data_IF_345023609445
#
_entry.id   IF_345023609445
#
_cell.length_a   1.000
_cell.length_b   1.000
_cell.length_c   1.000
_cell.angle_alpha   90.00
_cell.angle_beta   90.00
_cell.angle_gamma   90.00
#
_symmetry.space_group_name_H-M   'P 1'
#
loop_
_entity.id
_entity.type
_entity.pdbx_description
1 polymer ?
#
# COMPACT_ATOMS: atom_id res chain seq x y z
N UNK A 1 -17.25 -36.81 -56.38
CA UNK A 1 -16.79 -35.03 -57.22
C UNK A 1 -15.51 -34.53 -56.47
N UNK A 2 -14.59 -34.94 -56.39
CA UNK A 2 -13.00 -33.83 -57.34
C UNK A 2 -12.45 -32.78 -56.42
N UNK A 3 -11.72 -33.52 -56.40
CA UNK A 3 -9.80 -32.32 -56.62
C UNK A 3 -10.39 -31.40 -56.31
N UNK A 4 -9.77 -29.86 -56.20
CA UNK A 4 -8.83 -28.77 -56.67
C UNK A 4 -8.19 -28.60 -55.11
N UNK A 5 -7.16 -28.78 -54.96
CA UNK A 5 -6.01 -28.32 -55.55
C UNK A 5 -5.36 -27.46 -54.66
N UNK A 6 -3.99 -27.32 -53.87
CA UNK A 6 -2.84 -27.21 -53.34
C UNK A 6 -1.96 -26.13 -54.15
N UNK A 7 -2.24 -24.78 -53.42
CA UNK A 7 -0.94 -23.97 -54.04
C UNK A 7 -1.21 -22.96 -52.61
N UNK A 8 -0.18 -22.80 -51.54
CA UNK A 8 1.49 -21.84 -51.78
C UNK A 8 2.56 -22.24 -51.39
N UNK A 9 3.67 -22.93 -51.82
CA UNK A 9 4.83 -23.51 -50.61
C UNK A 9 5.60 -21.98 -51.29
N UNK A 10 6.42 -21.76 -50.08
CA UNK A 10 7.58 -21.21 -49.86
C UNK A 10 7.28 -19.46 -49.38
N UNK A 11 7.90 -18.62 -48.23
CA UNK A 11 9.40 -18.36 -48.60
C UNK A 11 9.66 -18.53 -47.14
N UNK A 12 10.70 -19.66 -45.89
CA UNK A 12 11.53 -19.42 -45.10
C UNK A 12 12.80 -19.42 -45.61
N UNK A 13 13.46 -18.38 -45.10
CA UNK A 13 14.75 -18.10 -45.54
C UNK A 13 15.89 -19.17 -44.31
N UNK A 14 16.38 -19.56 -44.60
CA UNK A 14 17.03 -20.64 -44.39
C UNK A 14 18.53 -20.00 -43.81
N UNK A 15 18.53 -19.88 -42.29
CA UNK A 15 19.83 -19.06 -41.63
C UNK A 15 20.74 -20.21 -41.86
N UNK A 16 21.90 -19.81 -42.47
CA UNK A 16 22.73 -21.20 -42.31
C UNK A 16 23.79 -20.42 -40.94
N UNK A 17 23.66 -21.34 -39.99
CA UNK A 17 25.03 -21.33 -38.92
C UNK A 17 26.52 -21.78 -39.62
N UNK A 18 26.96 -20.52 -39.71
CA UNK A 18 28.79 -21.21 -40.21
C UNK A 18 29.30 -21.11 -38.93
N UNK A 19 29.73 -21.94 -38.66
CA UNK A 19 30.57 -22.44 -37.56
C UNK A 19 32.04 -22.18 -38.26
N UNK A 20 32.57 -20.96 -37.54
CA UNK A 20 34.21 -21.14 -38.21
C UNK A 20 35.01 -20.81 -36.39
N UNK A 21 35.69 -22.29 -36.62
CA UNK A 21 36.94 -22.25 -35.67
C UNK A 21 38.00 -21.70 -36.56
N UNK A 22 38.63 -20.74 -35.76
CA UNK A 22 39.74 -20.32 -35.66
C UNK A 22 40.52 -20.07 -34.70
N UNK A 23 41.60 -20.86 -34.62
CA UNK A 23 42.64 -20.88 -33.37
C UNK A 23 43.33 -19.89 -33.69
N UNK A 24 44.17 -18.86 -33.44
CA UNK A 24 45.27 -17.97 -33.66
C UNK A 24 46.23 -18.02 -32.43
N UNK A 25 47.15 -18.11 -32.65
CA UNK A 25 48.20 -18.64 -31.43
C UNK A 25 49.27 -17.34 -30.85
N UNK A 26 49.22 -17.51 -29.83
CA UNK A 26 50.41 -16.54 -29.00
C UNK A 26 51.25 -15.65 -29.80
N UNK A 27 51.41 -14.45 -30.17
CA UNK A 27 52.77 -13.70 -30.11
C UNK A 27 52.50 -12.51 -29.39
N UNK A 28 53.35 -12.48 -28.22
CA UNK A 28 53.85 -11.04 -27.44
C UNK A 28 55.21 -10.24 -28.44
N UNK A 29 54.61 -8.88 -28.62
CA UNK A 29 55.90 -8.17 -29.16
C UNK A 29 55.66 -7.22 -28.85
N UNK A 30 55.87 -6.29 -27.87
CA UNK A 30 56.37 -4.68 -27.47
C UNK A 30 55.56 -3.39 -27.93
N UNK A 31 55.25 -2.83 -26.84
CA UNK A 31 55.13 -1.36 -26.92
C UNK A 31 55.97 -0.58 -27.74
N UNK A 32 55.28 0.94 -28.37
CA UNK A 32 55.85 1.98 -28.01
C UNK A 32 54.69 2.85 -27.21
N UNK A 33 55.12 3.79 -25.96
CA UNK A 33 54.03 4.58 -25.88
C UNK A 33 54.09 5.98 -26.27
N UNK A 34 53.40 6.49 -26.87
CA UNK A 34 53.46 8.48 -26.83
C UNK A 34 51.85 8.73 -27.09
N UNK A 35 51.65 9.44 -26.23
CA UNK A 35 51.32 11.21 -26.57
C UNK A 35 49.00 11.07 -25.94
N UNK A 36 48.62 11.51 -25.15
CA UNK A 36 47.26 11.84 -25.04
C UNK A 36 47.40 12.68 -25.65
N UNK A 37 46.20 12.63 -26.81
CA UNK A 37 45.28 13.86 -26.59
C UNK A 37 43.66 13.76 -26.82
N UNK A 38 43.20 14.16 -25.95
CA UNK A 38 41.77 14.25 -25.43
C UNK A 38 40.86 14.00 -26.65
N UNK A 39 40.44 12.77 -26.25
CA UNK A 39 39.02 12.10 -26.64
C UNK A 39 38.46 12.56 -25.15
N UNK A 40 37.31 13.26 -25.41
CA UNK A 40 36.49 13.68 -24.06
C UNK A 40 35.74 11.99 -23.26
N UNK A 41 36.48 12.11 -22.13
CA UNK A 41 35.33 11.35 -21.59
C UNK A 41 34.12 11.27 -21.06
N UNK A 42 33.17 10.99 -21.90
CA UNK A 42 31.85 10.69 -21.63
C UNK A 42 32.16 9.50 -21.09
N UNK A 43 31.86 10.04 -20.13
CA UNK A 43 31.98 8.73 -19.09
C UNK A 43 30.54 8.23 -19.73
N UNK A 44 30.37 7.04 -20.26
CA UNK A 44 29.14 6.45 -19.49
C UNK A 44 28.88 5.58 -18.75
N UNK A 45 28.44 6.19 -17.63
CA UNK A 45 27.61 6.05 -16.42
C UNK A 45 26.52 4.85 -16.88
N UNK A 46 26.58 4.06 -17.40
CA UNK A 46 25.46 3.25 -17.71
C UNK A 46 26.97 1.97 -18.17
N UNK A 47 27.14 1.70 -17.06
CA UNK A 47 28.43 -0.10 -16.14
C UNK A 47 27.02 -0.34 -16.24
N UNK A 48 26.23 -1.54 -16.95
CA UNK A 48 25.47 -2.20 -17.28
C UNK A 48 25.32 -3.06 -15.76
N UNK A 49 25.12 -2.51 -14.87
CA UNK A 49 24.67 -3.30 -13.49
C UNK A 49 24.25 -4.41 -14.14
N UNK A 50 24.47 -5.52 -13.17
CA UNK A 50 23.87 -7.03 -13.58
C UNK A 50 22.23 -7.19 -13.67
N UNK A 51 21.40 -7.57 -14.23
CA UNK A 51 20.01 -7.47 -13.61
C UNK A 51 19.78 -7.88 -12.42
N UNK A 52 19.00 -7.52 -11.30
CA UNK A 52 18.79 -7.97 -9.65
C UNK A 52 17.33 -9.39 -9.94
N UNK A 53 18.36 -10.53 -10.18
CA UNK A 53 17.22 -11.52 -9.81
C UNK A 53 16.91 -12.25 -8.45
N UNK A 54 15.80 -11.93 -8.01
CA UNK A 54 15.61 -11.64 -6.78
C UNK A 54 14.54 -13.05 -6.81
N UNK A 55 15.28 -14.35 -6.47
CA UNK A 55 14.42 -15.57 -6.07
C UNK A 55 14.74 -16.00 -4.67
N UNK A 56 13.52 -16.02 -3.90
CA UNK A 56 13.28 -16.20 -2.74
C UNK A 56 13.25 -17.85 -2.32
N UNK A 57 14.42 -18.03 -1.59
CA UNK A 57 14.05 -19.51 -1.14
C UNK A 57 13.23 -19.18 0.37
N UNK A 58 11.59 -19.96 -0.13
CA UNK A 58 10.49 -20.19 1.18
C UNK A 58 10.69 -20.85 2.07
N UNK A 59 12.20 -21.26 2.61
CA UNK A 59 12.44 -22.09 3.50
C UNK A 59 12.39 -22.33 4.75
N UNK A 60 11.37 -21.19 5.27
CA UNK A 60 11.15 -20.94 6.76
C UNK A 60 9.43 -21.48 6.30
N UNK A 61 8.36 -21.11 5.16
CA UNK A 61 6.86 -20.82 4.98
C UNK A 61 7.19 -21.02 3.82
N UNK A 62 6.63 -22.74 3.53
CA UNK A 62 6.23 -22.67 2.20
C UNK A 62 5.19 -22.85 1.80
N UNK A 63 4.31 -22.36 0.16
CA UNK A 63 2.98 -21.41 0.17
C UNK A 63 2.46 -22.79 0.36
N UNK A 64 1.31 -22.00 1.09
CA UNK A 64 -0.21 -23.01 1.51
C UNK A 64 -0.51 -23.55 0.16
N UNK A 65 -0.70 -22.57 -1.02
CA UNK A 65 -1.07 -22.62 -2.07
C UNK A 65 -0.55 -23.36 -3.25
N UNK A 66 -0.68 -23.95 -4.14
CA UNK A 66 0.08 -24.78 -5.02
C UNK A 66 0.16 -23.60 -6.11
N UNK A 67 -0.38 -22.44 -6.19
CA UNK A 67 0.14 -21.15 -7.11
C UNK A 67 1.11 -20.64 -7.04
N UNK A 68 1.71 -20.97 -8.33
CA UNK A 68 3.03 -20.43 -8.51
C UNK A 68 3.30 -18.86 -7.65
N UNK A 69 4.75 -18.76 -7.28
CA UNK A 69 5.14 -17.18 -7.17
C UNK A 69 4.64 -16.35 -7.73
N UNK A 70 4.42 -15.38 -7.43
CA UNK A 70 4.35 -13.75 -8.41
C UNK A 70 5.56 -13.31 -8.53
N UNK A 71 5.80 -13.20 -9.87
CA UNK A 71 7.27 -12.36 -9.83
C UNK A 71 6.89 -10.55 -10.51
N UNK A 72 7.23 -9.51 -10.38
CA UNK A 72 7.39 -8.36 -10.23
C UNK A 72 8.75 -7.74 -10.53
N UNK A 73 8.55 -6.38 -11.32
CA UNK A 73 9.76 -5.94 -11.89
C UNK A 73 10.08 -5.04 -10.67
N UNK A 74 11.86 -5.13 -10.95
CA UNK A 74 12.27 -3.89 -9.82
C UNK A 74 12.58 -2.80 -10.44
N UNK A 75 12.38 -1.70 -10.23
CA UNK A 75 12.20 -0.34 -10.86
C UNK A 75 12.94 0.35 -10.37
N UNK A 76 13.49 1.15 -11.11
CA UNK A 76 14.79 2.31 -10.35
C UNK A 76 13.61 3.40 -9.99
N UNK A 77 14.21 4.45 -9.05
CA UNK A 77 14.36 5.36 -8.15
C UNK A 77 14.93 6.85 -9.05
N UNK A 78 15.76 6.79 -9.17
CA UNK A 78 16.99 7.69 -9.93
C UNK A 78 16.92 8.06 -10.80
N UNK A 79 15.56 8.01 -12.29
CA UNK A 79 15.85 8.75 -12.84
C UNK A 79 14.59 8.93 -13.34
N UNK A 80 13.88 9.73 -14.06
CA UNK A 80 12.83 10.04 -14.64
C UNK A 80 12.36 8.44 -15.57
N UNK A 81 12.85 8.39 -16.34
CA UNK A 81 12.55 7.23 -17.33
C UNK A 81 12.77 5.63 -16.67
N UNK A 82 11.82 5.06 -17.14
CA UNK A 82 11.49 3.32 -16.62
C UNK A 82 12.78 2.79 -16.76
N UNK A 83 12.94 2.03 -16.08
CA UNK A 83 14.22 0.72 -16.02
C UNK A 83 14.09 -0.30 -15.54
N UNK A 84 14.18 -1.07 -16.03
CA UNK A 84 13.37 -2.64 -15.28
C UNK A 84 15.08 -2.67 -14.78
N UNK A 85 15.46 -3.05 -13.27
CA UNK A 85 16.64 -3.49 -13.11
C UNK A 85 16.54 -4.90 -12.65
N UNK A 86 15.56 -5.57 -12.35
CA UNK A 86 15.71 -6.71 -12.43
C UNK A 86 14.12 -7.21 -11.87
N UNK A 87 13.61 -8.42 -11.57
CA UNK A 87 12.59 -9.35 -10.94
C UNK A 87 12.98 -9.87 -9.84
N UNK A 88 11.74 -9.45 -9.24
CA UNK A 88 11.58 -10.18 -7.34
C UNK A 88 10.37 -11.29 -7.38
N UNK A 89 11.17 -12.10 -6.63
CA UNK A 89 9.66 -13.18 -6.23
C UNK A 89 9.06 -13.03 -5.23
N UNK A 90 7.70 -12.66 -5.23
CA UNK A 90 6.59 -12.21 -4.08
C UNK A 90 5.86 -13.57 -3.44
N UNK A 91 5.87 -14.21 -2.36
CA UNK A 91 5.22 -14.59 -1.85
C UNK A 91 3.40 -14.56 -1.69
N UNK A 92 3.11 -16.22 -2.39
CA UNK A 92 1.90 -16.38 -2.70
C UNK A 92 1.07 -15.95 -1.55
N UNK A 93 0.74 -16.42 -0.62
CA UNK A 93 0.14 -16.35 0.52
C UNK A 93 -0.16 -14.88 1.53
N UNK A 94 0.71 -13.97 0.69
CA UNK A 94 1.13 -12.56 0.98
C UNK A 94 0.58 -11.34 -0.46
N UNK A 95 0.79 -11.70 -1.35
CA UNK A 95 0.63 -11.05 -3.04
C UNK A 95 -0.71 -12.06 -3.50
N UNK A 96 -0.64 -12.95 -3.56
CA UNK A 96 -2.00 -13.55 -4.55
C UNK A 96 -3.19 -14.52 -3.33
N UNK A 97 -3.45 -14.02 -2.78
CA UNK A 97 -4.38 -14.19 -1.62
C UNK A 97 -5.79 -14.05 -2.73
N UNK A 98 -7.04 -14.40 -2.36
CA UNK A 98 -8.15 -14.16 -2.86
C UNK A 98 -8.87 -12.68 -2.57
N UNK A 99 -9.34 -11.89 -3.56
CA UNK A 99 -9.54 -10.67 -2.99
C UNK A 99 -10.70 -10.88 -2.82
N UNK A 100 -10.77 -10.37 -1.29
CA UNK A 100 -11.89 -10.40 -0.36
C UNK A 100 -12.46 -8.80 -0.03
N UNK A 101 -13.06 -8.49 -1.01
CA UNK A 101 -13.36 -6.78 -0.80
C UNK A 101 -14.53 -6.79 0.47
N UNK A 102 -15.24 -7.40 0.69
CA UNK A 102 -15.78 -7.80 2.26
C UNK A 102 -15.05 -7.09 3.47
N UNK A 103 -13.93 -8.14 3.36
CA UNK A 103 -13.05 -7.97 4.48
C UNK A 103 -12.10 -6.94 4.75
N UNK A 104 -11.81 -6.53 2.89
CA UNK A 104 -11.35 -4.85 2.94
C UNK A 104 -12.15 -4.02 3.91
N UNK A 105 -13.26 -3.98 3.16
CA UNK A 105 -14.44 -3.26 4.20
C UNK A 105 -14.72 -2.86 5.52
N UNK A 106 -14.78 -4.35 5.81
CA UNK A 106 -14.77 -4.80 7.01
C UNK A 106 -13.37 -3.79 8.15
N UNK A 107 -12.10 -3.53 7.48
CA UNK A 107 -11.13 -2.95 7.94
C UNK A 107 -11.36 -1.53 7.72
N UNK A 108 -11.58 -0.85 7.00
CA UNK A 108 -11.55 0.50 6.97
C UNK A 108 -12.68 1.35 7.90
N UNK A 109 -13.76 0.23 7.60
CA UNK A 109 -14.63 0.75 8.78
C UNK A 109 -14.54 0.48 10.27
N UNK A 110 -13.80 -0.66 10.27
CA UNK A 110 -13.24 -0.32 11.89
C UNK A 110 -11.43 0.64 11.87
N UNK A 111 -11.06 1.01 11.21
CA UNK A 111 -9.90 2.17 10.85
C UNK A 111 -10.56 3.20 11.09
N UNK A 112 -11.40 3.70 10.65
CA UNK A 112 -12.40 5.44 10.91
C UNK A 112 -13.03 4.93 12.11
N UNK A 113 -13.95 4.22 12.55
CA UNK A 113 -14.65 3.94 13.92
C UNK A 113 -13.86 3.66 15.15
N UNK A 114 -12.58 3.06 15.26
CA UNK A 114 -11.95 3.17 16.62
C UNK A 114 -11.54 4.00 17.06
N UNK A 115 -11.09 5.23 16.44
CA UNK A 115 -10.63 6.43 16.63
C UNK A 115 -11.78 7.34 16.33
N UNK A 116 -13.17 7.67 16.16
CA UNK A 116 -14.15 8.43 16.24
C UNK A 116 -14.48 8.29 17.40
N UNK A 117 -14.54 9.75 18.08
CA UNK A 117 -15.52 10.03 19.15
C UNK A 117 -16.27 11.03 18.83
N UNK A 118 -17.83 11.04 19.09
CA UNK A 118 -18.62 12.71 18.57
C UNK A 118 -18.62 12.90 19.80
N UNK A 119 -18.36 14.20 19.51
CA UNK A 119 -18.58 14.88 20.95
C UNK A 119 -19.96 15.94 20.06
N UNK A 120 -20.32 15.77 19.91
CA UNK A 120 -22.22 16.33 19.42
C UNK A 120 -23.21 16.31 20.71
N UNK A 121 -23.59 17.19 21.49
CA UNK A 121 -24.24 17.07 22.66
C UNK A 121 -25.66 18.33 22.26
N UNK A 122 -26.38 17.64 22.89
CA UNK A 122 -28.06 17.98 22.86
C UNK A 122 -28.65 18.04 24.51
N UNK A 123 -28.62 19.46 24.94
CA UNK A 123 -29.51 19.54 26.22
C UNK A 123 -30.81 19.15 26.30
N UNK A 124 -30.82 18.31 27.08
CA UNK A 124 -32.18 17.71 27.74
C UNK A 124 -32.95 18.88 28.69
N UNK A 125 -34.54 18.40 28.58
CA UNK A 125 -34.93 19.15 29.04
C UNK A 125 -34.47 19.83 30.86
N UNK A 126 -34.42 18.69 31.07
CA UNK A 126 -33.31 18.57 33.06
C UNK A 126 -32.32 19.87 32.82
N UNK A 127 -31.36 19.75 31.19
CA UNK A 127 -30.05 20.57 31.45
C UNK A 127 -30.69 22.02 30.77
N UNK A 128 -31.16 22.46 30.25
CA UNK A 128 -31.72 23.72 29.69
C UNK A 128 -32.07 24.53 31.34
N UNK A 129 -31.76 25.88 31.18
CA UNK A 129 -31.36 27.03 32.09
C UNK A 129 -33.63 27.03 32.39
N UNK A 130 -33.91 27.67 33.32
CA UNK A 130 -35.14 28.22 33.80
C UNK A 130 -36.10 27.10 34.28
N UNK A 131 -37.43 26.99 33.80
CA UNK A 131 -38.27 26.24 33.83
C UNK A 131 -38.67 25.08 35.21
N UNK A 132 -38.58 25.86 36.35
CA UNK A 132 -38.37 25.23 37.30
C UNK A 132 -40.35 25.27 38.11
N UNK A 133 -40.83 26.30 37.40
CA UNK A 133 -42.03 26.95 38.33
C UNK A 133 -43.16 26.56 36.98
N UNK A 134 -44.15 25.92 36.96
CA UNK A 134 -45.26 25.19 35.97
C UNK A 134 -45.90 26.48 35.50
N UNK A 135 -46.25 26.86 34.17
CA UNK A 135 -46.45 27.92 33.50
C UNK A 135 -47.74 28.66 34.00
N UNK A 136 -48.63 28.05 33.76
CA UNK A 136 -50.34 27.81 34.75
C UNK A 136 -50.80 26.88 35.34
N UNK A 137 -52.26 26.78 36.18
CA UNK A 137 -52.79 25.95 36.90
C UNK A 137 -53.13 24.95 35.96
N UNK A 138 -53.20 23.67 36.88
CA UNK A 138 -53.77 22.57 35.56
C UNK A 138 -55.56 22.80 34.26
N UNK A 139 -56.42 23.38 35.15
CA UNK A 139 -57.53 24.09 34.65
C UNK A 139 -57.62 25.28 35.12
N UNK A 140 -59.06 25.86 34.31
CA UNK A 140 -59.53 27.42 34.33
C UNK A 140 -58.70 28.23 33.30
N UNK A 141 -57.50 28.18 32.37
CA UNK A 141 -57.16 28.75 31.51
C UNK A 141 -58.07 28.74 30.13
N UNK A 142 -58.15 27.36 29.66
CA UNK A 142 -58.39 27.49 28.46
C UNK A 142 -57.41 26.89 27.57
N UNK A 143 -56.20 26.93 28.15
CA UNK A 143 -55.24 26.72 27.48
C UNK A 143 -54.55 25.27 27.76
N UNK A 144 -53.69 24.34 26.43
CA UNK A 144 -53.31 23.40 26.75
C UNK A 144 -52.14 23.17 27.72
N UNK A 145 -52.14 21.90 28.82
CA UNK A 145 -51.79 21.62 29.80
C UNK A 145 -50.33 21.46 29.89
N UNK A 146 -49.52 22.33 30.52
CA UNK A 146 -48.56 22.16 30.69
C UNK A 146 -47.11 22.20 31.90
N UNK A 147 -46.51 21.39 32.42
CA UNK A 147 -45.99 21.29 33.16
C UNK A 147 -44.35 22.09 33.36
N UNK A 148 -43.84 22.29 32.50
CA UNK A 148 -42.58 23.32 32.28
C UNK A 148 -42.57 23.86 31.08
N UNK A 149 -42.29 25.01 30.72
CA UNK A 149 -41.40 25.52 29.88
C UNK A 149 -40.21 25.09 28.84
N UNK A 150 -39.13 24.68 29.94
CA UNK A 150 -38.46 23.56 28.85
C UNK A 150 -38.81 22.18 28.40
N UNK A 151 -40.39 21.70 28.23
CA UNK A 151 -40.69 20.64 27.86
C UNK A 151 -40.20 20.78 25.91
N UNK A 152 -40.12 19.70 25.26
CA UNK A 152 -39.63 19.88 23.61
C UNK A 152 -40.29 20.44 22.84
N UNK A 153 -41.90 20.42 23.39
CA UNK A 153 -42.80 20.96 22.61
C UNK A 153 -42.98 22.67 22.34
N UNK A 154 -41.86 23.10 23.55
CA UNK A 154 -42.05 24.32 23.68
C UNK A 154 -41.39 25.09 23.06
N UNK A 155 -40.86 26.22 22.15
CA UNK A 155 -39.45 26.65 21.24
C UNK A 155 -38.30 27.28 22.82
N UNK A 156 -37.34 27.06 22.31
CA UNK A 156 -35.88 26.62 23.69
C UNK A 156 -35.94 25.63 24.19
N UNK A 157 -37.00 24.61 24.20
CA UNK A 157 -36.81 23.77 25.43
C UNK A 157 -36.26 22.85 24.86
N UNK A 158 -35.48 21.62 25.74
CA UNK A 158 -34.74 20.92 25.34
C UNK A 158 -34.90 19.92 24.59
N UNK A 159 -34.04 19.31 23.86
CA UNK A 159 -34.65 17.77 22.52
C UNK A 159 -34.89 16.82 23.37
N UNK A 160 -35.66 16.34 23.22
CA UNK A 160 -36.59 14.80 23.92
C UNK A 160 -35.29 13.45 23.22
N UNK A 161 -35.26 13.23 21.96
CA UNK A 161 -34.25 12.34 21.67
C UNK A 161 -32.96 13.15 20.98
N UNK A 162 -31.86 13.61 21.39
CA UNK A 162 -30.64 13.89 20.29
C UNK A 162 -29.06 13.63 20.88
N UNK A 163 -28.23 13.60 20.38
CA UNK A 163 -27.15 13.18 20.62
C UNK A 163 -26.70 13.64 22.48
N UNK A 164 -26.10 12.50 22.69
CA UNK A 164 -25.61 12.44 24.02
C UNK A 164 -24.24 12.19 23.84
N UNK A 165 -23.25 12.99 24.39
CA UNK A 165 -21.77 13.04 24.26
C UNK A 165 -21.16 13.09 25.67
N UNK A 166 -19.86 12.73 25.54
CA UNK A 166 -19.46 11.84 24.65
C UNK A 166 -20.12 10.18 24.31
N UNK A 167 -19.87 10.34 22.86
CA UNK A 167 -20.17 8.90 22.38
C UNK A 167 -18.94 8.28 21.72
N UNK A 168 -18.08 6.79 22.11
CA UNK A 168 -17.07 6.58 21.40
C UNK A 168 -18.57 5.24 20.59
N UNK A 169 -17.18 5.25 19.45
CA UNK A 169 -17.60 4.01 18.29
C UNK A 169 -16.73 2.63 17.94
N UNK A 170 -16.13 2.89 19.40
CA UNK A 170 -14.86 1.75 19.82
C UNK A 170 -15.02 0.52 19.58
N UNK A 171 -14.45 -0.33 18.86
CA UNK A 171 -14.13 -2.07 18.63
C UNK A 171 -13.14 -2.35 18.17
N UNK A 172 -13.05 -3.61 18.78
CA UNK A 172 -11.75 -4.63 18.30
C UNK A 172 -11.82 -5.33 17.05
N UNK A 173 -11.37 -5.25 16.05
CA UNK A 173 -11.42 -6.26 14.81
C UNK A 173 -10.53 -6.95 15.32
N UNK A 174 -11.15 -8.47 14.65
CA UNK A 174 -10.34 -10.22 15.11
C UNK A 174 -8.62 -9.75 14.21
N UNK A 175 -8.30 -10.13 15.29
CA UNK A 175 -6.22 -10.09 15.09
C UNK A 175 -6.51 -10.56 13.25
N UNK A 176 -6.79 -11.65 13.49
CA UNK A 176 -6.59 -12.10 11.60
C UNK A 176 -7.82 -12.04 10.43
N UNK A 177 -9.08 -11.39 10.71
CA UNK A 177 -9.64 -10.22 10.15
C UNK A 177 -8.68 -9.15 9.27
N UNK A 178 -7.93 -8.47 10.35
CA UNK A 178 -6.85 -7.35 10.38
C UNK A 178 -5.75 -7.61 9.21
N UNK A 179 -5.41 -8.74 9.58
CA UNK A 179 -4.39 -9.73 8.75
C UNK A 179 -4.78 -10.03 7.04
N UNK A 180 -5.59 -10.76 7.11
CA UNK A 180 -6.41 -10.90 5.90
C UNK A 180 -7.01 -9.76 5.16
N UNK A 181 -7.42 -8.35 5.77
CA UNK A 181 -7.67 -7.11 5.37
C UNK A 181 -6.27 -6.97 4.47
N UNK A 182 -5.09 -7.12 5.33
CA UNK A 182 -3.84 -6.12 4.85
C UNK A 182 -3.19 -7.02 3.44
N UNK A 183 -3.64 -8.33 3.61
CA UNK A 183 -3.19 -9.73 2.51
C UNK A 183 -3.70 -9.42 1.31
N UNK A 184 -5.38 -9.60 1.61
CA UNK A 184 -6.21 -9.27 0.37
C UNK A 184 -5.70 -7.96 -0.36
N UNK A 185 -5.52 -6.82 0.22
CA UNK A 185 -5.76 -5.21 -0.86
C UNK A 185 -4.19 -5.35 -1.01
N UNK A 186 -3.30 -5.96 -0.38
CA UNK A 186 -1.83 -6.50 -1.21
C UNK A 186 -1.96 -6.92 -2.76
N UNK A 187 -2.59 -7.64 -2.43
CA UNK A 187 -2.85 -8.88 -3.61
C UNK A 187 -4.22 -8.34 -4.71
N UNK A 188 -5.12 -7.26 -4.27
CA UNK A 188 -5.25 -6.60 -5.17
C UNK A 188 -4.73 -5.36 -5.85
N UNK A 189 -4.00 -4.66 -4.83
CA UNK A 189 -3.07 -3.83 -5.79
C UNK A 189 -2.21 -4.46 -6.46
N UNK A 190 -1.28 -5.24 -6.71
CA UNK A 190 -0.51 -6.15 -7.58
C UNK A 190 -1.68 -6.82 -8.61
N UNK A 191 -2.92 -7.15 -8.31
CA UNK A 191 -3.84 -7.66 -9.45
C UNK A 191 -4.01 -6.42 -10.22
N UNK A 192 -4.22 -5.62 -10.16
CA UNK A 192 -4.50 -4.18 -11.14
C UNK A 192 -3.10 -3.43 -11.54
N UNK A 193 -2.16 -3.87 -11.62
CA UNK A 193 -0.96 -2.98 -11.58
C UNK A 193 -0.64 -1.61 -11.28
N UNK A 194 -0.68 -1.71 -9.95
CA UNK A 194 -0.94 -0.34 -9.16
C UNK A 194 0.17 -0.80 -8.05
N UNK A 195 1.18 -2.02 -8.19
CA UNK A 195 2.20 -1.71 -6.52
C UNK A 195 3.29 -2.16 -7.60
N UNK A 196 4.38 -0.86 -7.23
CA UNK A 196 5.86 -1.15 -7.97
C UNK A 196 6.36 -1.45 -6.98
N UNK A 197 7.38 -1.98 -7.54
CA UNK A 197 8.67 -2.01 -6.34
C UNK A 197 9.97 -1.26 -6.58
N UNK A 198 10.67 -0.88 -6.17
CA UNK A 198 11.79 -0.41 -6.10
C UNK A 198 12.50 -0.54 -5.60
N UNK A 199 14.07 -0.42 -5.73
CA UNK A 199 15.38 -0.88 -4.96
C UNK A 199 15.28 -0.02 -3.94
N UNK A 200 15.64 1.23 -3.89
CA UNK A 200 15.83 1.70 -2.78
C UNK A 200 15.11 3.10 -2.87
N UNK A 201 15.03 4.22 -2.21
CA UNK A 201 14.29 5.73 -2.14
C UNK A 201 15.20 6.26 -2.18
N UNK A 202 16.48 6.53 -2.61
CA UNK A 202 16.96 7.46 -2.40
C UNK A 202 16.94 8.30 -3.89
N UNK A 203 16.84 9.42 -3.90
CA UNK A 203 16.60 10.40 -5.23
C UNK A 203 17.78 11.17 -5.37
N UNK A 204 17.74 11.57 -6.95
CA UNK A 204 19.56 12.19 -7.13
C UNK A 204 19.70 14.27 -6.35
N UNK A 205 18.07 14.27 -6.24
CA UNK A 205 17.77 16.11 -6.29
C UNK A 205 16.38 16.04 -5.30
N UNK A 206 16.47 16.65 -4.21
CA UNK A 206 15.40 17.41 -3.26
C UNK A 206 14.25 17.69 -4.45
N UNK A 207 14.67 18.33 -5.57
CA UNK A 207 13.34 18.66 -6.19
C UNK A 207 12.04 18.28 -6.38
N UNK A 208 10.57 18.49 -6.27
CA UNK A 208 9.63 17.94 -6.20
C UNK A 208 9.23 17.98 -7.67
N UNK A 209 9.62 18.79 -8.90
CA UNK A 209 9.24 18.85 -10.12
C UNK A 209 9.98 17.54 -10.45
N UNK A 210 11.01 16.62 -10.41
CA UNK A 210 11.57 15.82 -10.58
C UNK A 210 10.47 14.24 -10.22
N UNK A 211 10.57 14.32 -9.11
CA UNK A 211 9.37 13.42 -8.69
C UNK A 211 8.09 13.51 -9.62
N UNK A 212 7.32 14.92 -9.85
CA UNK A 212 6.38 14.61 -10.35
C UNK A 212 6.39 14.39 -11.70
N UNK A 213 7.39 14.70 -12.29
CA UNK A 213 7.80 14.59 -13.76
C UNK A 213 7.65 12.54 -14.09
N UNK A 214 8.22 11.92 -12.88
CA UNK A 214 8.78 11.04 -12.57
C UNK A 214 7.58 9.68 -13.00
N UNK A 215 5.92 10.73 -11.50
CA UNK A 215 4.90 9.78 -11.73
C UNK A 215 4.22 9.89 -13.00
N UNK A 216 4.28 11.01 -13.32
CA UNK A 216 3.38 11.11 -14.89
C UNK A 216 4.31 10.65 -15.76
N UNK A 217 5.47 10.34 -16.10
CA UNK A 217 6.28 9.46 -16.94
C UNK A 217 5.84 8.10 -17.00
N UNK A 218 5.28 7.48 -15.74
CA UNK A 218 5.33 6.25 -15.63
C UNK A 218 3.98 5.83 -15.65
N UNK A 219 3.20 7.07 -14.89
CA UNK A 219 1.64 6.54 -15.40
C UNK A 219 1.25 6.25 -13.75
N UNK A 220 1.92 6.68 -12.65
CA UNK A 220 1.57 5.94 -11.68
C UNK A 220 0.20 6.75 -10.94
N UNK A 221 -0.35 7.10 -11.63
CA UNK A 221 -1.76 8.08 -11.34
C UNK A 221 -1.43 9.67 -10.61
N UNK A 222 -2.64 9.84 -9.66
CA UNK A 222 -2.57 11.07 -9.22
C UNK A 222 -2.46 10.87 -7.61
N UNK A 223 -1.90 9.83 -7.01
CA UNK A 223 -1.77 9.41 -6.08
C UNK A 223 -0.67 8.01 -5.83
N UNK A 224 -0.06 8.42 -4.61
CA UNK A 224 1.20 7.84 -4.92
C UNK A 224 1.61 7.51 -3.17
N UNK A 225 1.38 6.20 -2.36
CA UNK A 225 2.09 5.92 -1.79
C UNK A 225 3.36 5.19 -1.30
N UNK A 226 4.57 5.95 -0.74
CA UNK A 226 5.65 5.08 -1.13
C UNK A 226 6.05 4.74 0.55
N UNK A 227 6.78 3.61 0.86
CA UNK A 227 6.59 2.39 1.81
C UNK A 227 8.12 2.45 1.87
N UNK A 228 8.79 2.55 2.75
CA UNK A 228 10.10 1.61 2.71
C UNK A 228 10.39 0.66 4.61
N UNK A 229 11.46 0.29 4.99
CA UNK A 229 11.59 -0.95 5.82
C UNK A 229 11.91 0.37 7.30
N UNK A 230 12.29 1.04 6.96
CA UNK A 230 13.23 2.07 8.27
C UNK A 230 12.17 3.65 8.24
N UNK A 231 12.48 3.76 9.33
CA UNK A 231 11.84 5.04 10.04
C UNK A 231 12.50 6.43 9.24
N UNK A 232 13.52 6.48 9.36
CA UNK A 232 14.47 7.49 8.88
C UNK A 232 14.45 7.41 7.49
N UNK A 233 14.22 8.53 6.74
CA UNK A 233 14.31 8.74 4.97
C UNK A 233 15.06 9.22 4.40
N UNK A 234 15.83 8.98 3.59
CA UNK A 234 16.77 10.48 3.08
C UNK A 234 16.26 11.45 2.36
N UNK A 235 17.19 12.68 2.88
CA UNK A 235 16.88 13.72 3.41
C UNK A 235 15.59 14.58 1.81
N UNK A 236 17.03 14.21 0.40
CA UNK A 236 15.88 14.52 -0.91
C UNK A 236 15.22 14.22 -0.92
N UNK A 237 14.38 12.75 -0.53
CA UNK A 237 12.76 12.26 -0.94
C UNK A 237 11.95 12.94 0.11
N UNK A 238 12.27 13.56 1.40
CA UNK A 238 11.54 13.80 2.59
C UNK A 238 11.58 15.62 1.95
N UNK A 239 12.36 16.07 1.69
CA UNK A 239 12.47 17.30 0.87
C UNK A 239 11.31 17.54 -0.43
N UNK A 240 11.20 16.64 -1.01
CA UNK A 240 10.56 16.24 -2.50
C UNK A 240 8.86 15.95 -2.17
N UNK A 241 8.92 15.29 -1.02
CA UNK A 241 7.54 14.84 -1.05
C UNK A 241 6.88 15.60 -0.17
N UNK A 242 7.61 16.33 0.84
CA UNK A 242 6.83 17.33 1.80
C UNK A 242 6.21 18.54 0.89
N UNK A 243 6.45 18.97 -0.32
CA UNK A 243 5.93 19.52 -1.40
C UNK A 243 4.66 19.53 -2.07
N UNK A 244 4.10 18.02 -2.03
CA UNK A 244 3.72 16.99 -2.62
C UNK A 244 2.44 16.67 -1.85
N UNK A 245 1.47 17.08 -1.52
CA UNK A 245 0.44 16.37 -0.62
C UNK A 245 -0.62 14.80 -0.70
N UNK A 246 0.11 15.01 -2.35
CA UNK A 246 -0.50 13.17 -3.23
C UNK A 246 0.60 12.72 -2.80
N UNK A 247 1.61 12.84 -2.67
CA UNK A 247 2.61 11.45 -2.37
C UNK A 247 3.06 11.59 -0.66
N UNK A 248 2.93 10.40 -0.33
CA UNK A 248 3.25 10.34 0.83
C UNK A 248 4.02 9.24 1.44
N UNK A 249 5.25 9.20 2.11
CA UNK A 249 5.79 8.31 2.95
C UNK A 249 5.41 7.44 4.02
N UNK A 250 5.58 6.46 4.16
CA UNK A 250 5.26 5.90 5.25
C UNK A 250 6.31 4.42 5.34
N UNK A 251 6.42 3.79 6.99
CA UNK A 251 7.30 3.14 7.16
C UNK A 251 6.48 2.06 7.22
N UNK A 252 7.36 0.85 6.66
CA UNK A 252 6.43 -0.51 6.65
C UNK A 252 5.30 -0.75 7.88
N UNK A 253 6.16 -0.77 8.99
CA UNK A 253 5.30 -1.20 10.69
C UNK A 253 3.72 -0.25 10.63
N UNK A 254 3.95 1.04 9.61
CA UNK A 254 2.76 2.02 9.27
C UNK A 254 1.81 1.46 8.51
N UNK A 255 2.16 0.10 7.94
CA UNK A 255 1.01 0.00 6.90
C UNK A 255 -0.26 -0.13 6.83
N UNK A 256 -0.96 0.37 6.49
CA UNK A 256 -2.60 0.03 6.79
C UNK A 256 -3.63 0.17 5.88
N UNK A 257 -4.93 -0.75 5.82
CA UNK A 257 -5.55 -0.75 4.55
C UNK A 257 -6.31 0.50 3.72
N UNK A 258 -6.67 1.08 5.19
CA UNK A 258 -6.94 2.10 4.35
C UNK A 258 -5.89 3.31 4.08
N UNK A 259 -4.65 3.64 3.79
CA UNK A 259 -3.98 4.66 3.23
C UNK A 259 -3.21 3.50 1.92
N UNK A 260 -3.46 2.22 1.81
CA UNK A 260 -2.95 1.46 0.79
C UNK A 260 -4.39 1.92 -0.24
N UNK A 261 -5.62 2.18 -0.16
CA UNK A 261 -6.81 2.18 -0.64
C UNK A 261 -7.11 4.10 -0.92
N UNK A 262 -6.51 5.01 -0.26
CA UNK A 262 -6.72 6.08 -0.25
C UNK A 262 -5.86 6.40 -1.32
N UNK A 263 -4.48 5.53 -1.67
CA UNK A 263 -3.95 6.27 -3.00
C UNK A 263 -4.02 4.92 -4.03
N UNK A 264 -3.80 5.57 -5.19
CA UNK A 264 -3.65 4.89 -6.77
C UNK A 264 -3.05 4.03 -6.54
N UNK A 265 -1.40 4.27 -6.61
CA UNK A 265 -0.42 3.79 -6.35
C UNK A 265 0.49 3.67 -5.09
N UNK A 266 1.03 1.53 -5.19
CA UNK A 266 1.28 1.60 -4.18
C UNK A 266 2.92 1.32 -4.73
N UNK A 267 4.26 2.07 -4.07
CA UNK A 267 5.03 1.83 -4.03
C UNK A 267 6.27 1.37 -2.65
N UNK A 268 6.53 0.12 -3.16
CA UNK A 268 7.35 -0.69 -1.79
C UNK A 268 8.93 -0.98 -2.18
N UNK A 269 9.72 -0.84 -1.21
CA UNK A 269 11.16 -0.82 -1.46
C UNK A 269 11.71 -2.47 -1.51
N UNK A 270 12.49 -2.81 -2.20
CA UNK A 270 12.63 -4.52 -1.78
C UNK A 270 12.80 -4.79 0.04
N UNK A 271 13.03 -3.98 0.39
CA UNK A 271 13.17 -4.17 2.24
C UNK A 271 12.09 -4.40 2.83
N UNK A 272 11.32 -3.51 2.32
CA UNK A 272 9.72 -3.13 3.05
C UNK A 272 9.39 -4.21 2.42
N UNK A 273 9.33 -5.16 1.30
CA UNK A 273 8.35 -6.06 0.66
C UNK A 273 8.93 -7.14 1.74
N UNK A 274 10.22 -7.51 2.21
CA UNK A 274 10.76 -8.91 2.43
C UNK A 274 10.76 -8.80 4.17
N UNK A 275 10.60 -7.24 4.24
CA UNK A 275 9.82 -7.22 5.86
C UNK A 275 8.08 -7.49 6.26
N UNK A 276 7.70 -7.07 5.42
CA UNK A 276 6.45 -7.09 5.03
C UNK A 276 5.98 -8.82 5.02
N UNK A 277 6.65 -9.55 4.28
CA UNK A 277 6.73 -10.48 4.02
C UNK A 277 6.42 -11.84 5.11
N UNK A 278 7.54 -11.43 5.89
CA UNK A 278 8.45 -12.22 7.18
C UNK A 278 7.08 -12.14 8.19
N UNK A 279 6.78 -10.54 8.24
CA UNK A 279 5.86 -10.50 9.45
C UNK A 279 4.91 -10.76 9.09
N UNK A 280 3.85 -11.03 8.05
CA UNK A 280 2.60 -11.57 7.43
C UNK A 280 2.46 -12.64 8.06
N UNK A 281 3.66 -13.69 7.21
CA UNK A 281 3.78 -15.36 7.04
C UNK A 281 4.06 -15.94 8.57
N UNK A 282 5.28 -14.53 9.33
CA UNK A 282 5.31 -15.37 10.81
C UNK A 282 3.61 -15.35 11.82
N UNK A 283 2.53 -14.76 11.04
CA UNK A 283 1.69 -14.40 12.12
C UNK A 283 0.43 -15.21 11.38
N UNK A 284 0.77 -15.53 10.28
CA UNK A 284 -0.11 -16.86 9.67
C UNK A 284 0.06 -18.15 10.15
N UNK A 285 1.28 -18.43 10.15
CA UNK A 285 1.45 -19.85 10.06
C UNK A 285 2.07 -19.98 11.85
N UNK A 286 1.92 -18.99 12.56
CA UNK A 286 1.82 -19.06 14.51
C UNK A 286 1.16 -20.40 15.07
N UNK A 287 1.79 -21.34 15.82
CA UNK A 287 1.16 -22.42 16.21
C UNK A 287 0.42 -21.64 17.64
N UNK A 288 1.05 -20.69 18.47
CA UNK A 288 0.42 -20.16 19.65
C UNK A 288 -0.77 -18.83 19.68
N UNK A 289 -1.90 -18.94 18.45
CA UNK A 289 -2.46 -17.84 17.46
C UNK A 289 -3.57 -18.28 19.07
N UNK A 290 -4.32 -19.26 18.57
CA UNK A 290 -5.05 -19.37 20.02
C UNK A 290 -5.26 -18.95 21.55
N UNK A 291 -3.93 -19.41 21.82
CA UNK A 291 -3.54 -18.90 23.07
C UNK A 291 -3.89 -17.26 23.46
N UNK A 292 -3.08 -16.50 22.37
CA UNK A 292 -2.80 -15.29 22.10
C UNK A 292 -4.30 -14.58 22.18
N UNK A 293 -5.09 -14.99 21.19
CA UNK A 293 -6.37 -14.90 21.12
C UNK A 293 -7.42 -14.78 22.20
N UNK A 294 -7.06 -15.65 23.28
CA UNK A 294 -7.62 -15.98 24.11
C UNK A 294 -8.09 -14.93 25.37
N UNK A 295 -9.08 -14.50 25.66
CA UNK A 295 -9.34 -13.19 26.67
C UNK A 295 -8.95 -14.01 27.79
N UNK A 296 -7.81 -12.61 28.38
CA UNK A 296 -6.92 -12.72 29.58
C UNK A 296 -8.05 -13.74 30.76
N UNK A 297 -7.97 -14.80 31.01
CA UNK A 297 -8.45 -15.38 32.60
C UNK A 297 -7.08 -14.85 33.72
N UNK A 298 -7.87 -14.27 34.34
CA UNK A 298 -6.76 -14.15 35.99
C UNK A 298 -7.11 -15.62 36.62
N UNK A 299 -5.92 -15.77 37.03
CA UNK A 299 -5.88 -17.23 38.06
C UNK A 299 -6.71 -16.79 38.92
N UNK A 300 -8.38 -17.64 38.96
CA UNK A 300 -8.60 -16.89 40.58
C UNK A 300 -7.95 -18.61 41.59
N UNK A 301 -6.38 -18.39 42.08
CA UNK A 301 -6.51 -19.10 43.07
C UNK A 301 -7.12 -18.84 44.35
#
# INVERSE_FOLDING_TARGET
>A
MLNFLNKSKSLLPKIRYFTSTSSLRNTAENLPKENETQLTKVTDKTAREAPLILTQSFDTFEPAQVTGCRQVWIENIDDVQERKLGIIELHPDVFATQPRVDVIHENIEWQRKYRFVSFAHSKTRAEVRGGGRKPWPQKGTGRARHGSIRSPLFRGGGRAHGPRSPTTHFYMLPFFKRVMGLTATLSVKLAQDDLHIIKDVEIPSGDHQFLKDLIIERNWGPSVLIVDKEDIFPENICEATSKLGYVNLMPAYSLNTYSMLKHDTLVLTINAVKHIEERLLYQLHRSDSFAKNAPFKLSQG
#
